data_IF_532178127666
#
_entry.id   IF_532178127666
#
_cell.length_a   1.000
_cell.length_b   1.000
_cell.length_c   1.000
_cell.angle_alpha   90.00
_cell.angle_beta   90.00
_cell.angle_gamma   90.00
#
_symmetry.space_group_name_H-M   'P 1'
#
loop_
_entity.id
_entity.type
_entity.pdbx_description
1 polymer ?
#
# COMPACT_ATOMS: atom_id res chain seq x y z
N UNK A 1 54.46 -11.80 20.62
CA UNK A 1 53.89 -9.72 20.22
C UNK A 1 53.41 -9.77 18.84
N UNK A 2 52.14 -9.36 19.16
CA UNK A 2 50.28 -9.17 18.37
C UNK A 2 50.84 -8.52 17.81
N UNK A 3 50.81 -8.39 16.26
CA UNK A 3 50.05 -7.63 15.32
C UNK A 3 49.89 -7.83 13.81
N UNK A 4 48.77 -8.41 13.94
CA UNK A 4 48.07 -9.01 12.81
C UNK A 4 46.44 -8.61 12.59
N UNK A 5 46.40 -7.71 12.83
CA UNK A 5 44.80 -7.29 12.97
C UNK A 5 44.17 -5.51 12.91
N UNK A 6 44.77 -5.51 12.16
CA UNK A 6 44.24 -3.55 11.65
C UNK A 6 43.20 -4.32 10.53
N UNK A 7 42.51 -4.19 10.28
CA UNK A 7 41.02 -3.87 9.41
C UNK A 7 40.87 -2.34 9.32
N UNK A 8 41.33 -2.26 7.90
CA UNK A 8 41.57 -0.98 7.29
C UNK A 8 39.76 -0.79 6.48
N UNK A 9 39.07 0.28 6.78
CA UNK A 9 38.32 0.21 6.23
C UNK A 9 37.03 0.80 7.20
N UNK A 10 37.04 1.87 7.40
CA UNK A 10 35.99 2.52 8.06
C UNK A 10 34.72 2.83 7.31
N UNK A 11 33.95 1.91 7.29
CA UNK A 11 32.46 1.84 6.69
C UNK A 11 31.76 3.43 7.17
N UNK A 12 32.54 4.32 6.09
CA UNK A 12 31.54 5.34 5.88
C UNK A 12 30.04 5.42 6.14
N UNK A 13 29.05 5.42 7.00
CA UNK A 13 27.93 5.61 7.10
C UNK A 13 27.55 6.38 6.09
N UNK A 14 27.50 6.37 5.21
CA UNK A 14 26.59 7.78 4.38
C UNK A 14 25.23 6.92 4.55
N UNK A 15 24.91 7.53 4.94
CA UNK A 15 22.71 8.07 5.04
C UNK A 15 22.68 8.13 3.29
N UNK A 16 22.38 6.75 2.65
CA UNK A 16 22.06 6.71 1.43
C UNK A 16 21.49 7.81 1.16
N UNK A 17 21.65 8.66 -0.10
CA UNK A 17 20.98 9.59 -0.15
C UNK A 17 19.65 8.79 -1.16
N UNK A 18 18.90 9.22 -1.13
CA UNK A 18 18.12 8.60 -2.08
C UNK A 18 17.74 9.22 -3.72
N UNK A 19 18.22 8.58 -4.70
CA UNK A 19 17.72 7.06 -5.06
C UNK A 19 18.14 5.63 -4.79
N UNK A 20 19.41 5.78 -4.19
CA UNK A 20 20.38 4.64 -4.05
C UNK A 20 19.64 3.28 -3.79
N UNK A 21 18.33 3.38 -2.83
CA UNK A 21 17.76 2.26 -2.52
C UNK A 21 15.87 1.95 -3.16
N UNK A 22 16.36 2.36 -3.78
CA UNK A 22 15.08 2.22 -4.75
C UNK A 22 13.48 2.67 -3.90
N UNK A 23 13.39 3.85 -3.98
CA UNK A 23 11.48 4.00 -4.04
C UNK A 23 11.09 3.46 -4.96
N UNK A 24 10.34 1.81 -4.42
CA UNK A 24 9.78 0.77 -5.13
C UNK A 24 8.53 1.25 -6.02
N UNK A 25 8.84 1.61 -7.70
CA UNK A 25 7.78 2.25 -8.25
C UNK A 25 6.39 2.39 -8.13
N UNK A 26 5.94 1.95 -7.18
CA UNK A 26 4.46 1.95 -6.90
C UNK A 26 4.08 3.16 -5.66
N UNK A 27 5.05 3.73 -5.61
CA UNK A 27 5.11 5.05 -4.26
C UNK A 27 5.28 6.07 -4.49
N UNK A 28 5.16 6.58 -6.21
CA UNK A 28 5.95 7.69 -6.86
C UNK A 28 5.38 9.02 -5.91
N UNK A 29 4.15 9.40 -6.30
CA UNK A 29 3.34 10.15 -6.08
C UNK A 29 2.30 10.50 -4.25
N UNK A 30 2.93 9.71 -3.50
CA UNK A 30 1.98 9.54 -2.28
C UNK A 30 0.22 9.88 -2.23
N UNK A 31 -0.40 9.48 -3.06
CA UNK A 31 -1.69 9.91 -3.87
C UNK A 31 -2.77 9.64 -2.81
N UNK A 32 -2.69 7.57 -2.30
CA UNK A 32 -3.64 7.63 -1.48
C UNK A 32 -3.36 8.11 0.22
N UNK A 33 -2.19 8.75 -0.15
CA UNK A 33 -1.39 9.00 1.79
C UNK A 33 -2.28 9.77 2.43
N UNK A 34 -3.63 10.43 1.82
CA UNK A 34 -4.27 11.39 3.09
C UNK A 34 -5.12 10.43 3.48
N UNK A 35 -5.93 8.91 3.06
CA UNK A 35 -6.86 8.35 3.46
C UNK A 35 -6.30 7.26 4.61
N UNK A 36 -4.81 7.07 3.88
CA UNK A 36 -3.70 5.75 4.73
C UNK A 36 -3.89 7.04 6.00
N UNK A 37 -3.27 8.21 5.98
CA UNK A 37 -3.35 8.76 7.60
C UNK A 37 -4.72 8.86 8.42
N UNK A 38 -5.18 8.89 7.71
CA UNK A 38 -6.64 9.18 8.53
C UNK A 38 -6.70 7.94 8.82
N UNK A 39 -6.54 6.24 8.32
CA UNK A 39 -7.22 5.28 9.05
C UNK A 39 -6.07 4.85 10.26
N UNK A 40 -4.86 5.26 9.74
CA UNK A 40 -3.71 5.42 10.97
C UNK A 40 -4.13 6.07 12.20
N UNK A 41 -4.71 7.28 12.08
CA UNK A 41 -5.81 8.03 13.35
C UNK A 41 -6.70 7.54 13.80
N UNK A 42 -7.33 7.46 13.35
CA UNK A 42 -8.45 6.46 13.34
C UNK A 42 -7.97 4.96 14.27
N UNK A 43 -7.06 4.05 13.90
CA UNK A 43 -6.93 3.04 14.77
C UNK A 43 -6.06 3.70 16.03
N UNK A 44 -5.58 4.33 15.77
CA UNK A 44 -4.61 4.90 16.93
C UNK A 44 -5.97 5.58 18.09
N UNK A 45 -7.35 6.36 17.56
CA UNK A 45 -8.00 6.55 18.65
C UNK A 45 -8.92 5.24 19.45
N UNK A 46 -9.09 4.45 18.37
CA UNK A 46 -9.79 3.10 18.52
C UNK A 46 -8.97 1.61 19.66
N UNK A 47 -7.51 2.46 19.96
CA UNK A 47 -6.21 1.92 20.91
C UNK A 47 -5.82 0.61 19.70
N UNK A 48 -6.03 0.80 18.42
CA UNK A 48 -5.50 -0.94 17.48
C UNK A 48 -6.67 -1.58 17.30
N UNK A 49 -8.01 -1.48 17.59
CA UNK A 49 -9.19 -1.77 17.46
C UNK A 49 -9.68 -1.42 16.00
N UNK A 50 -9.68 -2.61 14.81
CA UNK A 50 -10.59 -1.94 13.71
C UNK A 50 -12.07 -1.68 13.77
N UNK A 51 -12.47 -0.79 14.38
CA UNK A 51 -14.03 -0.71 14.40
C UNK A 51 -14.53 -0.25 12.97
N UNK A 52 -15.78 -0.45 12.66
CA UNK A 52 -16.69 -0.32 11.49
C UNK A 52 -16.17 1.40 10.85
N UNK A 53 -15.90 2.24 11.53
CA UNK A 53 -14.88 3.85 10.53
C UNK A 53 -13.99 3.46 10.81
N UNK A 54 -13.32 2.82 10.73
CA UNK A 54 -11.66 2.55 10.52
C UNK A 54 -12.20 1.60 9.35
N UNK A 55 -12.61 0.77 9.34
CA UNK A 55 -12.79 -0.58 8.18
C UNK A 55 -13.78 0.14 6.80
N UNK A 56 -14.64 1.67 7.23
CA UNK A 56 -14.99 2.27 5.62
C UNK A 56 -13.48 3.30 5.20
N UNK A 57 -12.56 3.60 6.39
CA UNK A 57 -11.29 4.40 6.01
C UNK A 57 -10.48 3.10 5.40
N UNK A 58 -10.31 2.19 5.58
CA UNK A 58 -9.13 1.23 4.88
C UNK A 58 -10.01 -0.06 3.56
N UNK A 59 -11.56 0.50 3.30
CA UNK A 59 -11.77 0.19 1.83
C UNK A 59 -11.50 1.39 1.17
N UNK A 60 -12.07 2.48 1.46
CA UNK A 60 -11.60 3.51 0.78
C UNK A 60 -9.94 3.81 -0.03
N UNK A 61 -9.31 3.06 1.10
CA UNK A 61 -7.51 3.30 0.89
C UNK A 61 -7.54 2.30 -0.30
N UNK A 62 -8.13 1.14 -0.33
CA UNK A 62 -7.89 0.04 -1.19
C UNK A 62 -8.12 0.33 -2.46
N UNK A 63 -9.61 0.58 -2.04
CA UNK A 63 -10.10 1.48 -3.76
C UNK A 63 -9.19 2.42 -4.82
N UNK A 64 -8.79 3.45 -3.69
CA UNK A 64 -8.06 4.96 -4.38
C UNK A 64 -6.76 3.76 -4.69
N UNK A 65 -6.06 2.60 -3.87
CA UNK A 65 -4.52 2.58 -4.83
C UNK A 65 -5.25 1.35 -5.99
N UNK A 66 -6.27 1.07 -6.35
CA UNK A 66 -6.96 0.08 -7.27
C UNK A 66 -6.93 1.46 -8.57
N UNK A 67 -7.86 2.40 -8.39
CA UNK A 67 -7.90 3.29 -9.03
C UNK A 67 -6.90 3.93 -9.90
N UNK A 68 -5.94 4.05 -9.12
CA UNK A 68 -4.64 4.91 -9.12
C UNK A 68 -3.36 3.62 -10.19
N UNK A 69 -4.08 2.22 -10.40
CA UNK A 69 -3.24 1.62 -10.44
C UNK A 69 -2.07 1.26 -9.34
N UNK A 70 -1.80 0.89 -8.62
CA UNK A 70 -1.04 1.23 -7.34
C UNK A 70 -1.43 -0.46 -7.14
N UNK A 71 -1.97 -0.60 -7.35
CA UNK A 71 -2.37 -2.33 -6.55
C UNK A 71 -3.53 -2.87 -7.92
N UNK A 72 -3.53 -4.02 -7.98
CA UNK A 72 -3.92 -5.09 -9.23
C UNK A 72 -5.05 -5.22 -8.48
N UNK A 73 -6.12 -4.88 -8.87
CA UNK A 73 -8.09 -4.59 -9.01
C UNK A 73 -8.01 -5.91 -8.40
N UNK A 74 -9.12 -6.20 -7.40
CA UNK A 74 -9.44 -7.20 -6.65
C UNK A 74 -10.65 -7.04 -6.42
N UNK A 75 -11.74 -8.03 -5.62
CA UNK A 75 -13.03 -7.72 -5.44
C UNK A 75 -12.77 -7.75 -3.72
N UNK A 76 -13.49 -6.51 -3.41
CA UNK A 76 -13.16 -6.12 -2.22
C UNK A 76 -13.71 -7.63 -1.12
N UNK A 77 -14.75 -8.80 -1.36
CA UNK A 77 -14.36 -9.86 -0.95
C UNK A 77 -13.41 -10.53 -0.38
N UNK A 78 -12.59 -10.60 -1.73
CA UNK A 78 -11.21 -11.17 -1.48
C UNK A 78 -10.07 -10.65 -0.41
N UNK A 79 -10.30 -9.31 -0.70
CA UNK A 79 -9.31 -8.46 0.12
C UNK A 79 -10.30 -8.59 1.38
N UNK A 80 -11.11 -9.55 2.32
CA UNK A 80 -11.87 -9.68 3.55
C UNK A 80 -12.66 -8.34 4.08
N UNK A 81 -13.22 -7.86 2.77
CA UNK A 81 -14.87 -6.67 2.97
C UNK A 81 -15.82 -7.65 2.29
N UNK A 82 -16.24 -8.86 3.25
CA UNK A 82 -17.57 -8.69 3.04
C UNK A 82 -18.54 -7.55 3.61
N UNK A 83 -19.03 -7.39 2.93
CA UNK A 83 -20.49 -6.42 2.95
C UNK A 83 -21.45 -7.25 2.98
N UNK A 84 -22.69 -7.39 3.47
CA UNK A 84 -23.75 -8.12 4.03
C UNK A 84 -24.82 -7.39 2.83
N UNK A 85 -24.77 -8.48 1.74
CA UNK A 85 -25.36 -7.63 0.51
C UNK A 85 -26.84 -6.61 0.09
N UNK A 86 -25.52 -5.20 0.39
CA UNK A 86 -27.39 -4.04 -0.14
C UNK A 86 -26.10 -2.62 -1.15
N UNK A 87 -25.02 -2.41 -1.49
CA UNK A 87 -24.47 -1.41 -2.07
C UNK A 87 -23.62 -1.71 -2.67
N UNK A 88 -23.40 -3.08 -3.09
CA UNK A 88 -22.33 -3.29 -4.52
C UNK A 88 -22.99 -3.10 -5.94
N UNK A 89 -23.44 -1.87 -6.30
CA UNK A 89 -23.84 -1.29 -7.37
C UNK A 89 -22.76 -0.59 -8.47
N UNK A 90 -22.36 -0.84 -9.27
CA UNK A 90 -21.41 -0.09 -10.37
C UNK A 90 -20.18 -0.04 -9.78
N UNK A 91 -19.57 -0.96 -10.73
CA UNK A 91 -18.38 -0.55 -11.79
C UNK A 91 -17.00 -1.36 -11.89
N UNK A 92 -17.20 -1.79 -13.42
CA UNK A 92 -16.32 -3.22 -13.92
C UNK A 92 -16.79 -3.92 -15.01
N UNK A 93 -17.76 -3.92 -15.43
CA UNK A 93 -18.23 -4.75 -17.10
C UNK A 93 -16.89 -3.78 -17.78
N UNK A 94 -16.03 -4.66 -18.08
CA UNK A 94 -15.21 -4.92 -19.73
C UNK A 94 -15.49 -6.60 -20.61
N UNK A 95 -16.80 -6.52 -20.91
CA UNK A 95 -16.63 -7.40 -22.02
C UNK A 95 -15.55 -6.98 -22.73
N UNK A 96 -13.97 -7.64 -23.50
CA UNK A 96 -13.32 -7.57 -25.03
C UNK A 96 -13.38 -8.90 -25.40
N UNK A 97 -14.58 -9.72 -26.17
CA UNK A 97 -14.24 -10.60 -27.46
C UNK A 97 -12.86 -10.56 -27.94
N UNK A 98 -12.72 -12.11 -28.14
CA UNK A 98 -12.24 -12.12 -29.76
C UNK A 98 -11.18 -12.09 -30.19
N UNK A 99 -10.11 -12.97 -30.15
CA UNK A 99 -9.52 -13.36 -31.66
C UNK A 99 -8.63 -12.28 -32.49
N UNK A 100 -7.47 -12.92 -32.34
CA UNK A 100 -6.67 -13.21 -33.67
C UNK A 100 -5.58 -13.02 -33.44
N UNK A 101 -5.18 -14.32 -33.88
CA UNK A 101 -3.92 -15.06 -34.49
C UNK A 101 -2.85 -16.24 -33.75
#
# INVERSE_FOLDING_TARGET
>A
MSTFGSPGGRQVVSKPVPPERGSFPLDHDAECQPIMKQYLKCLRNHRGVNENECRELSKAYLICRMDRNLMARDSMRNLGFQEDDATAEQGGKRDDDGASK
#
